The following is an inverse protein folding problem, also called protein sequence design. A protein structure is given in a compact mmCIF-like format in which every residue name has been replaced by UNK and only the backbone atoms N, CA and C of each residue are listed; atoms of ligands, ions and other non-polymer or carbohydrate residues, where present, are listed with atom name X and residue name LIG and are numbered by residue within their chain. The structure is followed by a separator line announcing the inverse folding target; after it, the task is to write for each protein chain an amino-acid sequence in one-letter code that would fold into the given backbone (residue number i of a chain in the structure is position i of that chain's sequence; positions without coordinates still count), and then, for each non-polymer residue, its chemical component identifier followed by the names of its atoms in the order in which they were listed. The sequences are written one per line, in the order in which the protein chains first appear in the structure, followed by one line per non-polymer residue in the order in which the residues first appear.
data_IF_404889708716
#
_entry.id   IF_404889708716
#
_cell.length_a   1.000
_cell.length_b   1.000
_cell.length_c   1.000
_cell.angle_alpha   90.00
_cell.angle_beta   90.00
_cell.angle_gamma   90.00
#
_symmetry.space_group_name_H-M   'P 1'
#
loop_
_entity.id
_entity.type
_entity.pdbx_description
1 polymer ?
#
# COMPACT_ATOMS: atom_id res chain seq x y z
N UNK A 1 18.18 -26.44 17.57
CA UNK A 1 18.33 -25.25 17.17
C UNK A 1 18.35 -24.27 15.85
N UNK A 2 16.85 -23.94 15.57
CA UNK A 2 16.78 -23.42 14.51
C UNK A 2 15.76 -22.38 14.75
N UNK A 3 15.72 -21.19 14.92
CA UNK A 3 15.19 -19.84 14.87
C UNK A 3 14.68 -19.78 13.54
N UNK A 4 13.63 -20.00 13.98
CA UNK A 4 13.05 -19.86 12.15
C UNK A 4 12.09 -17.94 12.80
N UNK A 5 13.07 -16.90 12.48
CA UNK A 5 12.89 -15.87 12.08
C UNK A 5 11.55 -15.17 11.18
N UNK A 6 9.99 -15.86 11.67
CA UNK A 6 8.69 -15.76 10.82
C UNK A 6 9.05 -14.06 10.28
N UNK A 7 8.58 -13.71 9.58
CA UNK A 7 9.47 -12.15 8.94
C UNK A 7 7.84 -11.74 9.03
N UNK A 8 7.36 -10.69 9.69
CA UNK A 8 5.76 -10.44 9.90
C UNK A 8 4.97 -9.32 8.75
N UNK A 9 4.20 -10.46 8.50
CA UNK A 9 3.15 -10.22 7.48
C UNK A 9 2.66 -8.45 7.76
N UNK A 10 3.34 -7.72 6.65
CA UNK A 10 3.13 -6.20 6.33
C UNK A 10 1.58 -6.06 5.99
N UNK A 11 0.55 -5.59 7.12
CA UNK A 11 -0.61 -5.55 7.07
C UNK A 11 -0.79 -4.55 6.13
N UNK A 12 -0.81 -4.34 4.82
CA UNK A 12 -0.83 -2.84 3.94
C UNK A 12 -2.36 -2.51 3.96
N UNK A 13 -3.14 -3.23 4.73
CA UNK A 13 -4.45 -2.01 4.88
C UNK A 13 -4.47 -1.40 6.02
N UNK A 14 -4.03 -1.87 6.74
CA UNK A 14 -4.36 -0.88 8.25
C UNK A 14 -4.10 0.44 8.03
N UNK A 15 -2.84 0.98 7.61
CA UNK A 15 -2.60 1.92 7.31
C UNK A 15 -3.30 3.03 6.41
N UNK A 16 -3.75 2.53 5.48
CA UNK A 16 -4.79 3.08 4.44
C UNK A 16 -6.06 3.73 4.38
N UNK A 17 -6.99 2.80 5.33
CA UNK A 17 -8.16 2.99 5.66
C UNK A 17 -8.18 4.01 7.06
N UNK A 18 -6.58 3.80 7.84
CA UNK A 18 -6.78 5.24 8.91
C UNK A 18 -6.84 6.38 8.57
N UNK A 19 -5.88 5.98 7.03
CA UNK A 19 -5.82 7.78 6.76
C UNK A 19 -6.77 8.35 5.84
N UNK A 20 -7.57 7.26 5.18
CA UNK A 20 -8.83 7.57 4.71
C UNK A 20 -10.06 8.24 6.03
N UNK A 21 -9.91 7.66 7.06
CA UNK A 21 -10.52 8.25 8.24
C UNK A 21 -10.24 9.32 8.90
N UNK A 22 -8.98 9.17 8.87
CA UNK A 22 -8.20 10.51 9.06
C UNK A 22 -9.25 11.85 8.11
N UNK A 23 -8.39 11.62 6.92
CA UNK A 23 -9.00 12.78 5.97
C UNK A 23 -10.37 12.66 6.20
N UNK A 24 -11.17 11.98 5.61
CA UNK A 24 -12.64 12.22 5.85
C UNK A 24 -12.71 12.91 7.30
N UNK A 25 -12.26 13.04 8.49
CA UNK A 25 -12.75 13.16 9.63
C UNK A 25 -12.45 14.44 9.86
N UNK A 26 -11.34 14.84 9.01
CA UNK A 26 -10.84 16.33 8.75
C UNK A 26 -11.74 17.45 8.01
N UNK A 27 -11.90 16.12 6.19
CA UNK A 27 -12.75 17.08 5.29
C UNK A 27 -14.27 17.00 5.45
N UNK A 28 -14.77 16.87 6.46
CA UNK A 28 -16.27 16.37 7.22
C UNK A 28 -16.36 17.78 7.83
N UNK A 29 -16.04 18.07 9.33
CA UNK A 29 -16.35 19.11 9.78
C UNK A 29 -16.39 20.36 9.01
N UNK A 30 -14.71 20.37 8.20
CA UNK A 30 -14.75 21.84 7.18
C UNK A 30 -15.85 21.95 6.37
N UNK A 31 -16.36 20.90 5.69
CA UNK A 31 -17.34 20.97 4.88
C UNK A 31 -18.94 21.64 5.62
N UNK A 32 -18.88 21.44 6.67
CA UNK A 32 -20.36 21.76 7.39
C UNK A 32 -19.70 23.44 7.88
N UNK A 33 -18.93 23.28 8.25
CA UNK A 33 -18.29 25.40 8.60
C UNK A 33 -18.14 26.00 7.36
N UNK A 34 -18.14 25.46 6.46
CA UNK A 34 -18.22 26.36 5.10
C UNK A 34 -19.54 26.37 4.81
N UNK A 35 -20.66 25.68 4.58
CA UNK A 35 -22.09 25.28 4.26
C UNK A 35 -22.61 26.38 5.50
N UNK A 36 -22.28 26.42 6.58
CA UNK A 36 -22.80 27.12 7.53
C UNK A 36 -22.88 28.52 7.22
N UNK A 37 -21.20 28.93 7.24
CA UNK A 37 -20.51 29.90 6.70
C UNK A 37 -21.09 31.04 5.45
N UNK A 38 -21.74 30.23 4.71
CA UNK A 38 -22.20 30.10 3.39
C UNK A 38 -23.37 30.70 3.34
N UNK A 39 -24.33 29.63 3.78
CA UNK A 39 -25.77 30.08 4.87
C UNK A 39 -26.52 31.01 5.39
N UNK A 40 -25.57 31.54 5.84
CA UNK A 40 -25.32 33.09 7.41
C UNK A 40 -25.21 33.97 6.30
N UNK A 41 -24.02 34.30 5.26
CA UNK A 41 -23.28 35.22 4.72
C UNK A 41 -23.46 34.92 3.03
N UNK A 42 -24.93 35.16 3.00
CA UNK A 42 -25.72 35.37 1.63
C UNK A 42 -25.28 36.50 1.04
N UNK A 43 -25.30 37.22 1.41
CA UNK A 43 -24.63 39.05 0.93
C UNK A 43 -23.83 38.88 0.09
N UNK A 44 -24.21 39.93 -1.28
CA UNK A 44 -23.27 40.26 -2.26
C UNK A 44 -22.62 41.22 -1.56
N UNK A 45 -21.26 40.62 -2.18
CA UNK A 45 -19.74 41.75 -1.76
C UNK A 45 -18.82 41.61 -3.41
N UNK A 46 -18.59 43.16 -3.08
CA UNK A 46 -18.35 43.61 -4.76
C UNK A 46 -16.84 42.54 -4.53
N UNK A 47 -16.54 41.91 -5.90
CA UNK A 47 -15.14 41.01 -5.25
C UNK A 47 -14.59 41.86 -6.98
N UNK A 48 -13.40 42.57 -6.56
CA UNK A 48 -12.20 42.39 -7.53
C UNK A 48 -11.65 41.45 -7.99
N UNK A 49 -11.44 41.16 -9.15
CA UNK A 49 -10.14 39.95 -9.54
C UNK A 49 -9.13 40.85 -9.92
N UNK A 50 -7.89 41.75 -8.90
CA UNK A 50 -6.99 42.13 -9.91
C UNK A 50 -5.63 41.41 -9.48
N UNK A 51 -5.16 40.37 -10.46
CA UNK A 51 -4.19 39.23 -9.75
C UNK A 51 -2.76 40.28 -10.21
N UNK A 52 -2.47 41.33 -11.20
CA UNK A 52 -1.44 42.30 -11.19
C UNK A 52 -1.21 43.63 -10.86
N UNK A 53 -2.82 44.37 -10.14
CA UNK A 53 -2.44 45.74 -9.55
C UNK A 53 -2.91 46.43 -10.93
N UNK A 54 -3.27 46.22 -11.50
CA UNK A 54 -3.14 47.03 -12.91
C UNK A 54 -4.69 47.20 -14.01
N UNK A 55 -5.45 46.19 -13.26
CA UNK A 55 -6.70 45.71 -14.14
C UNK A 55 -8.11 45.91 -13.33
N UNK A 56 -8.47 47.42 -12.88
CA UNK A 56 -9.41 47.85 -12.05
C UNK A 56 -11.29 47.63 -12.75
N UNK A 57 -11.11 46.91 -14.23
CA UNK A 57 -12.46 46.70 -14.30
C UNK A 57 -12.99 45.11 -14.37
N UNK A 58 -12.54 44.37 -14.00
CA UNK A 58 -12.98 43.58 -13.04
C UNK A 58 -13.85 43.39 -11.75
N UNK A 59 -14.46 44.27 -11.56
CA UNK A 59 -15.80 44.04 -10.71
C UNK A 59 -16.83 43.67 -10.49
N UNK A 60 -17.37 42.51 -9.93
CA UNK A 60 -18.33 41.60 -9.66
C UNK A 60 -18.82 41.72 -8.36
N UNK A 61 -20.27 41.98 -8.75
CA UNK A 61 -20.70 41.52 -7.21
C UNK A 61 -21.02 40.33 -7.05
N UNK A 62 -20.27 39.03 -6.02
CA UNK A 62 -20.69 37.84 -6.25
C UNK A 62 -20.93 37.50 -4.80
N UNK A 63 -22.25 36.59 -4.62
CA UNK A 63 -22.18 36.20 -3.44
C UNK A 63 -20.93 35.23 -2.83
N UNK A 64 -20.71 36.02 -1.45
CA UNK A 64 -19.47 35.39 -1.08
C UNK A 64 -19.37 34.01 -0.80
N UNK A 65 -20.67 33.19 -1.04
CA UNK A 65 -21.05 31.81 -1.30
C UNK A 65 -20.56 30.61 -2.70
N UNK A 66 -20.77 31.99 -3.47
CA UNK A 66 -20.16 30.75 -5.04
C UNK A 66 -19.24 31.22 -5.04
N UNK A 67 -17.84 31.79 -4.22
CA UNK A 67 -16.28 32.19 -4.13
C UNK A 67 -16.05 30.84 -3.57
N UNK A 68 -16.55 30.69 -2.38
CA UNK A 68 -16.30 29.80 -1.31
C UNK A 68 -16.16 28.88 -1.80
N UNK A 69 -17.44 28.09 -2.51
CA UNK A 69 -17.52 26.90 -2.73
C UNK A 69 -17.20 26.86 -4.09
N UNK A 70 -16.51 27.85 -5.16
CA UNK A 70 -15.65 27.52 -6.27
C UNK A 70 -14.16 27.43 -5.77
N UNK A 71 -13.41 28.07 -4.32
CA UNK A 71 -12.39 27.51 -4.02
C UNK A 71 -12.42 26.09 -3.71
N UNK A 72 -13.13 25.60 -2.65
CA UNK A 72 -13.47 24.53 -1.91
C UNK A 72 -13.43 23.35 -3.45
N UNK A 73 -14.18 23.97 -4.57
CA UNK A 73 -13.88 22.71 -5.48
C UNK A 73 -12.66 22.52 -6.20
N UNK A 74 -11.91 23.53 -6.35
CA UNK A 74 -10.58 23.59 -6.65
C UNK A 74 -9.62 23.67 -5.60
N UNK A 75 -9.75 23.10 -4.61
CA UNK A 75 -9.03 22.30 -3.51
C UNK A 75 -8.91 21.10 -3.82
N UNK A 76 -10.57 20.63 -3.30
CA UNK A 76 -10.55 18.98 -3.36
C UNK A 76 -10.34 18.78 -5.34
N UNK A 77 -10.49 19.15 -6.48
CA UNK A 77 -10.13 18.82 -7.17
C UNK A 77 -8.51 18.34 -7.08
N UNK A 78 -7.58 19.53 -7.15
CA UNK A 78 -6.37 19.41 -6.53
C UNK A 78 -6.14 18.50 -5.54
N UNK A 79 -6.33 18.02 -4.28
CA UNK A 79 -6.49 17.23 -3.37
C UNK A 79 -6.59 16.04 -4.31
N UNK A 80 -7.38 15.70 -4.86
CA UNK A 80 -7.94 14.53 -5.51
C UNK A 80 -7.20 14.53 -6.56
N UNK A 81 -6.62 14.99 -7.25
CA UNK A 81 -5.43 15.32 -8.81
C UNK A 81 -4.28 14.55 -7.82
N UNK A 82 -3.59 15.60 -7.15
CA UNK A 82 -2.72 14.86 -6.40
C UNK A 82 -2.69 13.58 -4.95
N UNK A 83 -3.40 13.18 -4.79
CA UNK A 83 -3.94 12.06 -4.47
C UNK A 83 -3.96 11.06 -5.43
N UNK A 84 -4.50 11.04 -6.60
CA UNK A 84 -4.72 10.26 -7.71
C UNK A 84 -3.28 9.98 -8.52
N UNK A 85 -2.38 10.94 -8.86
CA UNK A 85 -0.94 10.96 -9.15
C UNK A 85 -0.36 10.35 -8.19
N UNK A 86 -0.24 9.86 -6.96
CA UNK A 86 0.53 9.36 -6.10
C UNK A 86 -0.25 7.93 -5.82
N UNK A 87 -1.21 7.59 -5.91
CA UNK A 87 -1.83 6.08 -6.38
C UNK A 87 -1.28 5.24 -7.63
N UNK A 88 -1.40 6.36 -8.63
CA UNK A 88 -1.19 5.97 -10.42
C UNK A 88 0.35 5.68 -9.93
N UNK A 89 1.12 6.16 -9.53
CA UNK A 89 2.52 5.79 -8.49
C UNK A 89 2.52 3.84 -8.44
N UNK A 90 1.71 3.96 -7.57
CA UNK A 90 1.58 2.49 -6.81
C UNK A 90 0.88 1.64 -7.27
N UNK A 91 0.33 1.89 -8.46
CA UNK A 91 -0.67 0.81 -9.86
C UNK A 91 0.63 0.25 -10.53
N UNK A 92 1.86 0.49 -10.86
CA UNK A 92 3.31 -0.24 -11.31
C UNK A 92 3.74 -1.16 -10.16
N UNK A 93 3.79 -0.50 -8.99
CA UNK A 93 4.64 -1.05 -7.58
C UNK A 93 3.40 -2.87 -7.65
N UNK A 94 2.44 -3.27 -7.44
CA UNK A 94 1.85 -3.88 -7.12
C UNK A 94 1.62 -5.00 -8.10
N UNK A 95 2.07 -4.70 -9.49
CA UNK A 95 2.75 -5.93 -10.35
C UNK A 95 3.96 -6.37 -10.31
N UNK A 96 4.86 -5.34 -10.09
CA UNK A 96 6.04 -6.43 -9.13
C UNK A 96 6.58 -6.92 -8.48
N UNK A 97 5.31 -6.54 -7.21
CA UNK A 97 5.69 -6.99 -5.93
C UNK A 97 4.73 -8.72 -6.02
N UNK A 98 3.30 -8.60 -7.07
CA UNK A 98 3.09 -10.48 -7.15
C UNK A 98 4.16 -11.12 -7.98
N UNK A 99 4.72 -10.79 -8.76
CA UNK A 99 6.09 -11.13 -9.48
C UNK A 99 7.31 -11.54 -8.49
N UNK A 100 7.60 -10.93 -7.53
CA UNK A 100 8.56 -11.22 -6.24
C UNK A 100 8.05 -12.44 -5.51
N UNK A 101 6.37 -11.84 -4.74
CA UNK A 101 6.44 -12.94 -4.24
C UNK A 101 6.56 -14.46 -5.00
N UNK A 102 5.91 -14.88 -5.80
CA UNK A 102 5.94 -16.01 -6.83
C UNK A 102 7.53 -16.68 -6.97
N UNK A 103 8.48 -15.52 -6.88
CA UNK A 103 10.06 -15.92 -7.41
C UNK A 103 10.33 -16.39 -5.71
N UNK A 104 10.11 -15.75 -4.86
CA UNK A 104 10.28 -16.19 -3.58
C UNK A 104 9.80 -17.54 -3.28
N UNK A 105 8.65 -17.59 -3.86
CA UNK A 105 7.98 -18.61 -3.59
C UNK A 105 8.29 -20.00 -4.07
N UNK A 106 9.25 -20.31 -5.49
CA UNK A 106 9.37 -20.96 -6.41
C UNK A 106 10.65 -21.19 -5.64
N UNK A 107 11.05 -20.40 -5.32
CA UNK A 107 13.17 -20.16 -4.54
C UNK A 107 12.73 -21.35 -3.21
N UNK A 108 11.96 -20.94 -2.34
CA UNK A 108 11.69 -21.71 -1.59
C UNK A 108 11.26 -23.40 -1.24
N UNK A 109 10.05 -23.73 -2.66
CA UNK A 109 10.17 -25.07 -2.84
C UNK A 109 11.16 -25.89 -3.89
N UNK A 110 11.95 -25.14 -4.35
CA UNK A 110 13.21 -25.77 -4.95
C UNK A 110 14.21 -26.10 -3.90
N UNK A 111 14.51 -25.51 -2.56
CA UNK A 111 15.35 -25.86 -1.26
C UNK A 111 14.60 -26.98 -0.47
N UNK A 112 13.47 -26.87 -0.43
CA UNK A 112 12.43 -28.02 0.13
C UNK A 112 13.01 -29.15 -0.75
N UNK A 113 12.51 -29.13 -1.84
CA UNK A 113 13.10 -30.25 -2.77
C UNK A 113 14.49 -30.89 -2.75
N UNK A 114 16.03 -29.75 -2.49
CA UNK A 114 17.20 -30.38 -2.65
C UNK A 114 16.87 -31.19 -1.28
N UNK A 115 16.32 -30.42 -0.05
CA UNK A 115 16.94 -31.04 1.57
C UNK A 115 16.12 -32.38 1.41
N UNK A 116 15.50 -32.63 0.23
CA UNK A 116 14.30 -33.91 0.63
C UNK A 116 15.58 -34.81 -0.63
N UNK A 117 16.08 -34.38 -1.73
CA UNK A 117 16.59 -35.11 -2.12
C UNK A 117 17.94 -35.77 -0.98
N UNK A 118 18.65 -34.58 -0.40
CA UNK A 118 20.03 -35.29 0.61
C UNK A 118 19.58 -35.90 1.55
N UNK A 119 18.45 -35.57 1.71
CA UNK A 119 18.00 -36.98 2.68
C UNK A 119 17.69 -38.34 2.46
N UNK A 120 17.26 -38.34 0.91
CA UNK A 120 17.03 -39.74 0.69
C UNK A 120 18.42 -40.33 0.17
N UNK A 121 19.54 -39.50 -0.42
CA UNK A 121 20.80 -39.45 -0.72
C UNK A 121 21.66 -40.35 0.78
N UNK A 122 21.19 -39.46 1.96
CA UNK A 122 21.82 -39.74 3.55
C UNK A 122 21.17 -40.90 3.95
N UNK A 123 19.73 -41.14 3.50
CA UNK A 123 19.50 -42.62 3.60
C UNK A 123 19.62 -43.92 2.98
N UNK A 124 19.78 -43.26 1.87
CA UNK A 124 20.66 -45.02 0.56
C UNK A 124 21.65 -44.81 1.37
N UNK A 125 22.97 -44.12 1.92
CA UNK A 125 23.94 -44.50 2.47
C UNK A 125 23.92 -44.78 3.75
N UNK A 126 23.01 -44.44 4.40
CA UNK A 126 23.26 -45.15 6.00
C UNK A 126 22.33 -46.72 5.45
N UNK A 127 21.69 -47.02 4.84
CA UNK A 127 21.12 -48.63 4.23
C UNK A 127 22.08 -49.42 3.92
N UNK A 128 23.03 -48.65 2.83
CA UNK A 128 24.08 -49.53 2.06
C UNK A 128 25.57 -49.96 3.35
N UNK A 129 25.38 -48.95 4.52
CA UNK A 129 26.22 -49.80 5.62
C UNK A 129 25.91 -50.49 6.25
N UNK A 130 24.93 -50.97 6.93
CA UNK A 130 24.37 -52.19 7.63
C UNK A 130 24.66 -53.37 6.76
N UNK A 131 24.76 -53.46 5.65
CA UNK A 131 24.52 -54.68 4.80
C UNK A 131 25.90 -56.08 4.77
N UNK A 132 26.80 -54.67 5.13
CA UNK A 132 28.45 -55.09 4.76
C UNK A 132 29.07 -55.95 6.52
N UNK A 133 28.25 -55.43 7.40
CA UNK A 133 28.47 -56.13 9.12
C UNK A 133 27.91 -57.55 9.54
N UNK A 134 27.56 -58.56 8.27
CA UNK A 134 26.91 -59.30 8.66
C UNK A 134 27.70 -60.82 7.74
N UNK A 135 28.62 -61.18 8.08
CA UNK A 135 29.11 -62.00 7.42
C UNK A 135 29.03 -63.18 8.64
N UNK A 136 28.41 -64.72 8.74
CA UNK A 136 28.95 -65.20 10.37
C UNK A 136 30.16 -66.19 9.17
N UNK A 137 31.20 -66.15 9.52
CA UNK A 137 31.95 -67.07 9.31
C UNK A 137 31.55 -68.35 10.50
N UNK A 138 30.88 -68.95 10.39
CA UNK A 138 31.00 -70.44 10.82
C UNK A 138 30.82 -71.80 10.42
N UNK A 139 31.50 -72.50 9.16
CA UNK A 139 31.49 -73.82 9.05
C UNK A 139 32.58 -74.46 9.07
N UNK A 140 33.03 -75.67 9.52
CA UNK A 140 33.67 -76.64 8.84
C UNK A 140 35.32 -76.38 10.13
N UNK A 141 35.64 -77.49 11.16
CA UNK A 141 34.74 -79.02 11.46
C UNK A 141 35.70 -79.55 12.09
#
# INVERSE_FOLDING_TARGET
MASTHVAPCDEPGRRAMIAKIVSLLILLPITVVLVVFTVINRGDVPVTLDPFGSIPQLTFDAPLSLLLFCALLVGVVLGGVGAFLSQAHHRRASYKRKHEIERLNRESTKREERIRMLEEDRAAAAGGTSSRAMVPVARAA
#
